data_IF_548452796202
#
_entry.id   IF_548452796202
#
_cell.length_a   1.000
_cell.length_b   1.000
_cell.length_c   1.000
_cell.angle_alpha   90.00
_cell.angle_beta   90.00
_cell.angle_gamma   90.00
#
_symmetry.space_group_name_H-M   'P 1'
#
loop_
_entity.id
_entity.type
_entity.pdbx_description
1 polymer ?
#
# COMPACT_ATOMS: atom_id res chain seq x y z
N UNK A 1 -19.92 -5.63 4.46
CA UNK A 1 -19.26 -5.49 5.62
C UNK A 1 -18.59 -6.89 6.12
N UNK A 2 -17.44 -6.98 5.49
CA UNK A 2 -16.36 -8.50 6.07
C UNK A 2 -15.99 -7.62 6.99
N UNK A 3 -17.13 -7.98 8.69
CA UNK A 3 -16.72 -8.15 9.91
C UNK A 3 -16.15 -9.35 10.33
N UNK A 4 -14.75 -9.70 9.46
CA UNK A 4 -14.38 -10.87 10.06
C UNK A 4 -13.52 -11.32 11.40
N UNK A 5 -14.51 -11.56 12.56
CA UNK A 5 -13.45 -12.19 13.49
C UNK A 5 -14.79 -12.73 14.64
N UNK A 6 -15.75 -13.61 14.99
CA UNK A 6 -15.96 -14.45 15.49
C UNK A 6 -15.67 -15.09 16.26
N UNK A 7 -15.05 -15.25 17.44
CA UNK A 7 -14.09 -15.85 18.02
C UNK A 7 -13.03 -16.76 17.39
N UNK A 8 -11.98 -15.93 17.63
CA UNK A 8 -10.75 -16.78 17.96
C UNK A 8 -9.53 -15.89 19.02
N UNK A 9 -9.57 -16.14 20.42
CA UNK A 9 -8.52 -16.24 21.52
C UNK A 9 -7.24 -15.99 20.83
N UNK A 10 -6.51 -16.39 19.70
CA UNK A 10 -5.50 -15.91 19.43
C UNK A 10 -4.96 -15.33 18.21
N UNK A 11 -6.22 -14.51 17.36
CA UNK A 11 -6.32 -13.80 16.12
C UNK A 11 -6.39 -12.62 16.71
N UNK A 12 -5.14 -11.68 16.07
CA UNK A 12 -5.33 -10.12 16.22
C UNK A 12 -6.28 -9.82 15.15
N UNK A 13 -7.06 -8.84 15.40
CA UNK A 13 -7.79 -8.28 14.44
C UNK A 13 -7.54 -7.17 14.37
N UNK A 14 -7.30 -6.89 12.64
CA UNK A 14 -7.09 -5.65 12.18
C UNK A 14 -8.21 -4.37 11.98
N UNK A 15 -8.77 -3.40 12.89
CA UNK A 15 -9.70 -2.91 13.01
C UNK A 15 -9.15 -1.79 12.00
N UNK A 16 -10.15 -1.70 10.98
CA UNK A 16 -9.61 -0.92 9.43
C UNK A 16 -9.96 0.39 10.07
N UNK A 17 -9.61 1.86 10.07
CA UNK A 17 -9.94 2.90 10.31
C UNK A 17 -10.82 3.79 8.93
N UNK A 18 -11.44 4.56 9.80
CA UNK A 18 -12.54 5.40 8.49
C UNK A 18 -12.01 5.78 7.35
N UNK A 19 -10.62 6.27 7.22
CA UNK A 19 -10.14 6.24 6.13
C UNK A 19 -9.39 4.95 4.96
N UNK A 20 -9.86 3.94 5.32
CA UNK A 20 -8.96 2.86 4.75
C UNK A 20 -10.46 2.34 3.79
N UNK A 21 -9.89 2.14 2.27
CA UNK A 21 -10.73 2.06 1.34
C UNK A 21 -12.08 0.36 1.87
N UNK A 22 -12.01 0.29 2.86
CA UNK A 22 -12.88 -0.78 3.22
C UNK A 22 -13.06 -2.17 2.14
N UNK A 23 -12.32 -2.55 1.35
CA UNK A 23 -11.84 -3.16 0.56
C UNK A 23 -10.71 -4.42 0.75
N UNK A 24 -10.90 -5.96 0.09
CA UNK A 24 -9.98 -6.93 0.31
C UNK A 24 -9.16 -6.75 -0.70
N UNK A 25 -8.58 -6.05 -1.12
CA UNK A 25 -7.70 -5.28 -2.35
C UNK A 25 -6.33 -4.99 -1.48
N UNK A 26 -6.30 -5.06 -0.27
CA UNK A 26 -4.90 -4.91 0.37
C UNK A 26 -3.78 -5.90 0.26
N UNK A 27 -2.80 -5.41 0.05
CA UNK A 27 -1.39 -6.38 0.02
C UNK A 27 -0.74 -6.30 1.10
N UNK A 28 -0.12 -7.66 1.41
CA UNK A 28 0.76 -7.56 2.58
C UNK A 28 1.73 -7.87 2.29
N UNK A 29 2.95 -7.72 3.71
CA UNK A 29 3.89 -8.28 3.56
C UNK A 29 4.63 -8.21 5.44
N UNK A 30 4.95 -9.29 5.43
CA UNK A 30 5.72 -9.08 7.21
C UNK A 30 6.85 -10.20 7.01
N UNK A 31 7.67 -9.03 8.19
CA UNK A 31 8.76 -9.70 8.78
C UNK A 31 8.75 -9.75 10.41
N UNK A 32 10.00 -10.03 10.98
CA UNK A 32 9.88 -10.26 12.82
C UNK A 32 9.14 -8.85 13.55
N UNK A 33 9.57 -7.84 12.65
CA UNK A 33 9.45 -6.66 13.51
C UNK A 33 8.05 -5.84 12.77
N UNK A 34 7.88 -5.71 11.29
CA UNK A 34 7.10 -4.93 10.48
C UNK A 34 6.10 -5.50 9.94
N UNK A 35 4.71 -5.53 9.70
CA UNK A 35 3.91 -5.44 9.20
C UNK A 35 3.22 -4.60 8.16
N UNK A 36 3.16 -4.75 6.66
CA UNK A 36 3.24 -3.71 6.26
C UNK A 36 1.81 -4.24 5.78
N UNK A 37 0.64 -3.01 5.35
CA UNK A 37 -0.63 -3.20 4.56
C UNK A 37 -0.45 -2.02 3.58
N UNK A 38 -0.91 -2.38 2.19
CA UNK A 38 -1.08 -1.95 0.92
C UNK A 38 -2.33 -1.58 0.61
N UNK A 39 -2.72 -0.14 0.50
CA UNK A 39 -4.29 0.44 0.54
C UNK A 39 -3.72 1.29 -0.87
N UNK A 40 -4.12 0.31 -2.40
CA UNK A 40 -4.03 1.06 -3.71
C UNK A 40 -4.57 1.81 -4.16
N UNK A 41 -6.11 1.70 -3.07
CA UNK A 41 -7.12 2.66 -3.50
C UNK A 41 -7.31 4.07 -3.04
N UNK A 42 -6.66 4.09 -1.74
CA UNK A 42 -5.73 5.39 -0.97
C UNK A 42 -4.89 5.38 -0.81
N UNK A 43 -4.16 4.68 -2.06
CA UNK A 43 -2.52 5.13 -2.90
C UNK A 43 -1.80 4.95 -1.71
N UNK A 44 -1.83 4.41 -0.56
CA UNK A 44 -1.24 4.26 0.66
C UNK A 44 -0.69 3.07 0.95
N UNK A 45 0.94 2.87 2.15
CA UNK A 45 1.08 1.46 2.97
C UNK A 45 1.00 1.83 3.89
N UNK A 46 0.29 1.31 5.11
CA UNK A 46 0.36 1.30 6.30
C UNK A 46 1.49 0.73 7.09
N UNK A 47 2.27 0.82 7.60
CA UNK A 47 3.22 0.17 8.34
C UNK A 47 3.04 -0.36 10.16
N UNK A 48 2.73 -1.26 10.60
CA UNK A 48 2.82 -1.68 12.04
C UNK A 48 3.76 -2.28 12.49
N UNK A 49 4.18 -2.34 13.70
CA UNK A 49 5.44 -2.44 14.29
C UNK A 49 4.85 -3.77 15.45
N UNK A 50 5.41 -4.41 15.79
CA UNK A 50 4.99 -5.12 17.08
C UNK A 50 5.95 -4.81 18.11
N UNK A 51 4.90 -4.93 19.30
CA UNK A 51 4.96 -4.88 20.84
C UNK A 51 5.17 -5.56 21.56
N UNK A 52 5.92 -5.06 22.67
CA UNK A 52 6.17 -6.25 23.43
C UNK A 52 5.34 -7.49 23.70
N UNK A 53 4.19 -7.24 23.64
CA UNK A 53 2.65 -7.92 24.01
C UNK A 53 2.95 -8.81 22.96
N UNK A 54 2.71 -8.50 21.87
CA UNK A 54 3.28 -9.41 20.60
C UNK A 54 2.09 -8.90 19.42
N UNK A 55 1.58 -8.27 20.12
CA UNK A 55 0.16 -6.96 19.22
C UNK A 55 0.99 -6.14 18.49
N UNK A 56 0.37 -5.99 17.24
CA UNK A 56 0.53 -5.33 15.72
C UNK A 56 0.07 -4.03 16.39
N UNK A 57 0.82 -3.24 16.31
CA UNK A 57 0.36 -1.28 16.15
C UNK A 57 0.73 -0.88 15.13
N UNK A 58 -0.09 0.12 14.28
CA UNK A 58 0.19 1.33 13.09
C UNK A 58 1.16 1.99 13.97
N UNK A 59 2.34 2.19 13.07
CA UNK A 59 3.72 2.91 13.69
C UNK A 59 3.88 4.00 12.62
N UNK A 60 3.15 3.98 11.19
CA UNK A 60 3.65 5.31 10.40
C UNK A 60 2.91 4.80 9.06
N UNK A 61 2.09 5.94 8.10
CA UNK A 61 1.89 5.64 6.80
C UNK A 61 3.25 6.02 5.57
N UNK A 62 3.02 5.07 4.53
CA UNK A 62 3.81 5.76 3.77
C UNK A 62 3.22 6.26 2.12
N UNK A 63 2.80 7.35 1.74
CA UNK A 63 2.45 7.58 0.92
C UNK A 63 2.71 7.78 -0.93
N UNK A 64 2.91 7.60 -2.09
CA UNK A 64 3.38 7.49 -3.41
C UNK A 64 4.19 8.82 -2.98
N UNK A 65 5.60 8.94 -3.55
CA UNK A 65 6.86 10.26 -3.35
C UNK A 65 5.92 11.05 -4.49
N UNK A 66 6.00 12.10 -3.65
CA UNK A 66 5.34 13.02 -4.42
C UNK A 66 6.12 13.81 -5.95
N UNK A 67 4.81 14.19 -6.93
CA UNK A 67 4.95 14.52 -7.94
C UNK A 67 5.41 12.94 -8.75
N UNK A 68 5.69 12.39 -8.59
CA UNK A 68 5.15 10.55 -9.05
C UNK A 68 4.12 10.46 -9.76
N UNK A 69 4.09 9.70 -10.83
CA UNK A 69 2.95 9.04 -11.31
C UNK A 69 1.87 8.70 -10.44
N UNK A 70 1.90 7.90 -9.33
CA UNK A 70 0.79 7.69 -8.63
C UNK A 70 0.43 8.40 -7.78
N UNK A 71 1.00 9.46 -7.10
CA UNK A 71 0.70 10.92 -6.59
C UNK A 71 -0.23 11.48 -7.66
N UNK A 72 -0.04 11.72 -8.55
CA UNK A 72 -0.81 12.67 -9.52
C UNK A 72 -2.08 12.17 -10.11
N UNK A 73 -1.80 10.25 -9.74
CA UNK A 73 -3.65 9.49 -10.19
C UNK A 73 -3.99 9.45 -8.71
N UNK A 74 -3.30 9.62 -8.19
CA UNK A 74 -4.74 9.63 -6.69
C UNK A 74 -4.41 8.05 -6.10
N UNK A 75 -4.30 7.02 -7.18
CA UNK A 75 -4.02 5.82 -6.37
C UNK A 75 -3.26 4.69 -7.49
N UNK A 76 -3.50 3.37 -6.77
CA UNK A 76 -2.46 2.40 -7.37
C UNK A 76 -0.80 1.82 -6.91
N UNK A 77 -0.53 2.83 -5.63
CA UNK A 77 0.42 3.11 -4.97
C UNK A 77 0.12 1.71 -3.68
N UNK A 78 0.56 1.03 -3.63
CA UNK A 78 0.77 -0.28 -2.32
C UNK A 78 -0.51 -1.42 -3.15
N UNK A 79 -0.32 -1.54 -4.26
CA UNK A 79 -1.02 -2.93 -4.85
C UNK A 79 -0.20 -3.95 -4.16
N UNK A 80 1.46 -3.82 -4.53
CA UNK A 80 1.68 -5.24 -3.72
C UNK A 80 2.88 -4.83 -2.95
N UNK A 81 3.29 -5.95 -2.30
CA UNK A 81 4.44 -5.79 -1.61
C UNK A 81 5.06 -6.31 -1.45
N UNK A 82 6.58 -6.93 -1.10
CA UNK A 82 7.25 -7.17 -0.52
C UNK A 82 8.41 -7.24 0.81
N UNK A 83 8.67 -7.61 1.38
CA UNK A 83 9.20 -6.98 2.37
C UNK A 83 10.44 -8.29 3.13
N UNK A 84 11.91 -7.44 3.02
CA UNK A 84 12.82 -8.47 3.95
C UNK A 84 13.45 -7.81 4.63
N UNK A 85 13.20 -7.76 6.33
CA UNK A 85 13.58 -7.08 7.36
C UNK A 85 13.25 -5.90 7.61
N UNK A 86 14.15 -5.25 6.97
CA UNK A 86 13.69 -3.45 6.98
C UNK A 86 13.16 -2.77 5.42
N UNK A 87 13.69 -3.64 4.84
CA UNK A 87 13.22 -3.29 2.65
C UNK A 87 12.03 -3.78 2.67
N UNK A 88 11.49 -2.53 2.53
CA UNK A 88 9.81 -2.40 1.73
C UNK A 88 10.06 -2.28 0.26
N UNK A 89 9.49 -3.34 -0.55
CA UNK A 89 9.33 -2.93 -2.08
C UNK A 89 8.10 -2.68 -1.93
N UNK A 90 7.69 -1.94 -2.92
CA UNK A 90 5.95 -1.51 -2.73
C UNK A 90 5.90 -0.68 -4.55
N UNK A 91 5.30 -2.04 -4.68
CA UNK A 91 4.82 -2.17 -6.77
C UNK A 91 3.36 -0.80 -6.49
N UNK A 92 3.63 0.14 -7.23
CA UNK A 92 2.59 0.89 -7.74
C UNK A 92 2.21 0.39 -9.39
N UNK A 93 0.95 0.27 -9.64
CA UNK A 93 0.14 0.07 -10.80
C UNK A 93 -1.31 0.41 -10.91
N UNK A 94 -1.61 1.14 -11.81
CA UNK A 94 -2.58 1.47 -12.31
C UNK A 94 -3.31 1.28 -13.81
N UNK A 95 -4.53 1.21 -14.10
CA UNK A 95 -5.05 1.15 -15.38
C UNK A 95 -6.21 1.49 -15.59
N UNK A 96 -5.91 2.88 -16.47
CA UNK A 96 -7.01 4.27 -17.27
C UNK A 96 -7.45 4.10 -18.37
N UNK A 97 -8.77 4.84 -18.45
CA UNK A 97 -9.68 4.91 -19.52
C UNK A 97 -8.37 5.79 -20.57
N UNK A 98 -8.14 5.44 -21.96
CA UNK A 98 -7.28 6.29 -22.53
C UNK A 98 -7.76 7.97 -22.22
N UNK A 99 -8.62 8.17 -22.66
CA UNK A 99 -9.62 9.55 -22.16
C UNK A 99 -9.47 9.75 -20.98
N UNK A 100 -9.00 9.22 -19.85
CA UNK A 100 -8.84 10.36 -18.67
C UNK A 100 -7.25 10.49 -18.20
N UNK A 101 -6.43 10.00 -19.50
CA UNK A 101 -4.98 9.96 -19.29
C UNK A 101 -4.86 11.65 -19.51
N UNK A 102 -4.19 12.34 -18.55
CA UNK A 102 -3.30 13.77 -18.59
C UNK A 102 -2.27 13.71 -18.93
N UNK A 103 -1.74 12.74 -18.64
CA UNK A 103 -0.10 12.51 -19.26
C UNK A 103 0.22 11.55 -19.91
N UNK A 104 0.68 11.33 -20.93
CA UNK A 104 0.43 9.97 -21.55
C UNK A 104 2.01 9.09 -21.42
N UNK A 105 2.86 9.83 -21.09
CA UNK A 105 4.43 9.57 -20.75
C UNK A 105 4.62 9.28 -19.13
N UNK A 106 3.15 8.99 -18.59
CA UNK A 106 2.92 8.58 -17.33
C UNK A 106 2.65 7.19 -17.68
N UNK A 107 2.56 6.66 -18.68
CA UNK A 107 2.40 5.24 -18.95
C UNK A 107 2.78 4.46 -20.01
N UNK A 108 3.61 3.46 -19.28
CA UNK A 108 4.19 2.46 -20.19
C UNK A 108 3.22 1.33 -21.34
N UNK A 109 2.66 1.34 -20.81
CA UNK A 109 1.57 0.54 -21.83
C UNK A 109 -0.18 0.65 -22.26
N UNK A 110 -0.08 0.64 -23.83
CA UNK A 110 -1.53 1.37 -24.12
C UNK A 110 -2.22 0.37 -25.33
N UNK A 111 -3.43 -0.18 -24.47
CA UNK A 111 -4.55 -0.73 -25.43
C UNK A 111 -5.29 0.48 -26.20
N UNK A 112 -6.05 -0.47 -27.03
CA UNK A 112 -7.34 0.44 -27.70
C UNK A 112 -8.19 1.38 -26.90
N UNK A 113 -8.65 0.59 -25.69
CA UNK A 113 -9.49 1.54 -24.40
C UNK A 113 -8.86 1.87 -23.21
N UNK A 114 -7.45 1.04 -23.07
CA UNK A 114 -6.98 1.66 -21.33
C UNK A 114 -5.60 1.79 -21.59
N UNK A 115 -4.60 2.58 -20.90
CA UNK A 115 -3.40 2.29 -20.63
C UNK A 115 -2.77 1.83 -19.21
N UNK A 116 -1.91 1.51 -19.32
CA UNK A 116 -1.35 0.79 -17.24
C UNK A 116 0.17 1.45 -17.80
N UNK A 117 -0.35 2.15 -16.26
CA UNK A 117 1.27 2.35 -15.41
C UNK A 117 2.04 1.36 -14.42
N UNK A 118 3.10 0.99 -14.47
CA UNK A 118 3.82 0.80 -13.71
C UNK A 118 4.91 1.21 -12.80
N UNK A 119 5.26 1.23 -11.71
CA UNK A 119 6.63 1.50 -11.22
C UNK A 119 7.02 0.73 -9.73
N UNK A 120 8.28 0.72 -8.86
CA UNK A 120 8.11 0.01 -8.32
C UNK A 120 8.99 0.78 -7.33
N UNK A 121 9.40 1.11 -5.93
CA UNK A 121 9.35 1.59 -4.53
C UNK A 121 10.55 1.11 -3.84
N UNK A 122 11.22 1.33 -3.45
CA UNK A 122 12.17 0.98 -2.26
C UNK A 122 11.97 1.69 -0.82
N UNK A 123 11.84 1.45 -0.12
CA UNK A 123 11.59 1.96 1.36
C UNK A 123 12.43 1.46 2.32
N UNK A 124 13.48 1.62 3.00
CA UNK A 124 14.25 1.20 4.37
C UNK A 124 13.47 1.66 5.58
N UNK A 125 13.10 0.71 5.96
CA UNK A 125 11.86 0.72 7.26
C UNK A 125 12.54 1.05 8.64
N UNK A 126 14.21 1.35 8.66
CA UNK A 126 14.54 1.70 10.01
C UNK A 126 14.98 3.02 9.94
N UNK A 127 15.34 3.73 8.73
CA UNK A 127 15.59 4.82 8.68
C UNK A 127 14.35 5.48 9.26
N UNK A 128 14.89 6.74 9.79
CA UNK A 128 13.62 7.80 10.76
C UNK A 128 13.54 8.58 9.66
N UNK A 129 12.45 8.72 9.07
CA UNK A 129 12.29 10.04 7.83
C UNK A 129 12.12 11.11 8.71
N UNK A 130 12.96 12.14 8.30
CA UNK A 130 13.00 13.78 8.40
C UNK A 130 11.45 14.05 7.99
N UNK A 131 10.58 14.62 8.54
CA UNK A 131 9.54 15.59 8.35
C UNK A 131 10.01 16.79 8.00
#
# INVERSE_FOLDING_TARGET
>A
MISGCKYNFFAQCFIPFSTDSGTLNYSLAMSDKYLAVGDSKANRVAIYTRKKNKKWTKAKEIAAPKDSTPDKIGHGFGKRLALDQHNLIISASTSLPNNQITNPKDFQWKTSINSIFRAVYQVNLSKKFKI
#
